data_IF_582582219755
#
_entry.id   IF_582582219755
#
_cell.length_a   1.000
_cell.length_b   1.000
_cell.length_c   1.000
_cell.angle_alpha   90.00
_cell.angle_beta   90.00
_cell.angle_gamma   90.00
#
_symmetry.space_group_name_H-M   'P 1'
#
loop_
_entity.id
_entity.type
_entity.pdbx_description
1 polymer ?
#
# COMPACT_ATOMS: atom_id res chain seq x y z
N UNK A 1 50.51 41.28 -24.84
CA UNK A 1 49.74 41.31 -23.60
C UNK A 1 48.75 40.88 -22.78
N UNK A 2 48.79 39.03 -23.18
CA UNK A 2 48.01 38.23 -23.56
C UNK A 2 47.78 37.36 -22.06
N UNK A 3 46.72 37.47 -21.61
CA UNK A 3 46.19 36.21 -20.44
C UNK A 3 45.79 34.84 -21.66
N UNK A 4 45.35 33.59 -20.90
CA UNK A 4 45.22 33.59 -19.36
C UNK A 4 45.45 32.08 -18.50
N UNK A 5 44.57 31.54 -17.94
CA UNK A 5 44.29 30.25 -17.23
C UNK A 5 45.14 29.34 -17.02
N UNK A 6 45.17 28.94 -15.63
CA UNK A 6 45.51 27.78 -15.23
C UNK A 6 44.49 27.51 -13.81
N UNK A 7 42.98 27.26 -13.89
CA UNK A 7 41.96 26.67 -13.12
C UNK A 7 42.90 25.46 -12.56
N UNK A 8 42.86 25.51 -10.81
CA UNK A 8 42.80 24.45 -10.00
C UNK A 8 41.73 24.13 -9.38
N UNK A 9 40.51 22.93 -10.26
CA UNK A 9 39.47 23.00 -9.40
C UNK A 9 39.67 22.25 -8.12
N UNK A 10 39.32 22.63 -7.07
CA UNK A 10 39.22 22.21 -5.97
C UNK A 10 37.84 21.27 -5.74
N UNK A 11 38.01 20.06 -6.08
CA UNK A 11 36.89 18.94 -5.96
C UNK A 11 36.07 18.85 -4.93
N UNK A 12 34.95 19.78 -4.38
CA UNK A 12 34.37 19.68 -3.32
C UNK A 12 33.64 18.17 -3.10
N UNK A 13 33.50 17.87 -1.65
CA UNK A 13 32.68 16.45 -1.76
C UNK A 13 31.41 16.71 -1.89
N UNK A 14 31.25 15.36 -2.24
CA UNK A 14 29.49 15.22 -2.55
C UNK A 14 28.79 15.81 -0.94
N UNK A 15 27.90 15.95 -0.89
CA UNK A 15 27.34 16.12 -0.19
C UNK A 15 26.20 15.35 -0.11
N UNK A 16 26.18 13.96 0.91
CA UNK A 16 25.95 13.44 1.18
C UNK A 16 24.68 13.79 1.93
N UNK A 17 23.46 13.53 0.87
CA UNK A 17 22.25 14.21 0.80
C UNK A 17 21.20 12.86 2.56
N UNK A 18 21.81 13.44 3.50
CA UNK A 18 21.00 12.55 4.67
C UNK A 18 19.27 13.42 4.32
N UNK A 19 18.63 11.77 4.02
CA UNK A 19 17.19 11.92 3.78
C UNK A 19 16.82 12.24 5.81
N UNK A 20 15.94 13.67 5.56
CA UNK A 20 15.25 14.24 6.59
C UNK A 20 14.36 12.77 6.79
N UNK A 21 14.06 11.97 7.74
CA UNK A 21 13.36 11.21 8.49
C UNK A 21 12.47 11.61 8.49
N UNK A 22 10.78 10.99 7.58
CA UNK A 22 9.52 11.22 7.59
C UNK A 22 9.19 11.57 8.84
N UNK A 23 8.42 13.09 8.48
CA UNK A 23 7.55 13.38 9.89
C UNK A 23 6.60 12.74 10.67
N UNK A 24 6.42 11.63 9.28
CA UNK A 24 4.90 10.70 9.84
C UNK A 24 6.24 8.90 9.72
N UNK A 25 5.44 7.96 10.20
CA UNK A 25 5.94 6.58 9.97
C UNK A 25 5.67 6.13 8.58
N UNK A 26 6.80 5.63 7.86
CA UNK A 26 6.31 5.05 6.57
C UNK A 26 5.13 4.42 6.34
N UNK A 27 4.06 4.24 5.20
CA UNK A 27 2.88 3.21 5.33
C UNK A 27 3.51 1.96 4.60
N UNK A 28 2.67 1.15 5.07
CA UNK A 28 2.93 -0.55 4.01
C UNK A 28 1.91 -0.40 2.45
N UNK A 29 0.49 0.54 2.74
CA UNK A 29 0.20 0.70 1.80
C UNK A 29 -0.64 1.81 1.11
N UNK A 30 -1.18 2.47 0.31
CA UNK A 30 -1.77 3.88 -0.15
C UNK A 30 -2.05 3.33 -1.64
N UNK A 31 -3.36 4.48 -1.36
CA UNK A 31 -3.88 4.34 -2.94
C UNK A 31 -3.37 5.66 -3.52
N UNK A 32 -3.73 5.43 -5.30
CA UNK A 32 -3.42 6.28 -6.27
C UNK A 32 -4.57 7.27 -6.12
N UNK A 33 -4.74 8.22 -6.55
CA UNK A 33 -5.86 9.71 -6.94
C UNK A 33 -7.22 9.09 -7.62
N UNK A 34 -6.81 8.09 -8.56
CA UNK A 34 -7.66 7.60 -9.16
C UNK A 34 -8.69 6.76 -8.29
N UNK A 35 -7.87 5.95 -7.77
CA UNK A 35 -8.20 4.76 -6.72
C UNK A 35 -9.15 5.24 -5.45
N UNK A 36 -8.19 6.40 -5.14
CA UNK A 36 -9.06 6.82 -3.73
C UNK A 36 -10.49 7.63 -3.95
N UNK A 37 -10.32 8.24 -5.49
CA UNK A 37 -11.94 8.83 -6.22
C UNK A 37 -12.68 7.55 -6.45
N UNK A 38 -12.47 6.26 -6.94
CA UNK A 38 -13.11 5.11 -6.97
C UNK A 38 -13.79 4.35 -5.70
N UNK A 39 -13.10 4.58 -4.64
CA UNK A 39 -13.33 3.94 -2.84
C UNK A 39 -14.11 4.73 -2.68
N UNK A 40 -13.95 5.81 -2.81
CA UNK A 40 -14.92 7.47 -1.87
C UNK A 40 -16.39 7.10 -3.36
N UNK A 41 -16.75 6.92 -4.27
CA UNK A 41 -17.65 7.15 -4.98
C UNK A 41 -18.12 5.50 -4.64
N UNK A 42 -17.92 3.93 -4.49
CA UNK A 42 -18.68 3.02 -4.07
C UNK A 42 -18.86 3.03 -2.73
N UNK A 43 -17.72 4.09 -1.51
CA UNK A 43 -18.72 3.82 -0.11
C UNK A 43 -19.90 4.55 0.00
N UNK A 44 -19.67 5.50 -0.90
CA UNK A 44 -20.98 6.82 -0.76
C UNK A 44 -22.29 6.05 -1.68
N UNK A 45 -22.07 4.55 -2.22
CA UNK A 45 -22.99 3.61 -2.43
C UNK A 45 -23.10 2.81 -1.51
N UNK A 46 -22.35 2.27 -1.36
CA UNK A 46 -21.99 0.75 -0.36
C UNK A 46 -22.08 0.56 1.37
N UNK A 47 -21.50 2.20 1.50
CA UNK A 47 -20.80 2.27 3.02
C UNK A 47 -19.94 2.11 3.36
N UNK A 48 -19.40 1.84 4.47
CA UNK A 48 -17.72 0.95 4.94
C UNK A 48 -17.60 0.22 4.12
N UNK A 49 -16.52 0.11 3.20
CA UNK A 49 -15.51 -0.44 2.59
C UNK A 49 -14.15 -1.74 3.35
N UNK A 50 -13.90 -2.37 2.59
CA UNK A 50 -12.56 -3.42 3.19
C UNK A 50 -11.73 -3.69 1.58
N UNK A 51 -10.75 -3.97 1.57
CA UNK A 51 -9.86 -4.26 0.89
C UNK A 51 -9.95 -5.79 1.44
N UNK A 52 -9.55 -6.99 0.78
CA UNK A 52 -8.63 -7.93 0.94
C UNK A 52 -7.70 -8.60 -0.13
N UNK A 53 -6.72 -8.92 0.30
CA UNK A 53 -5.80 -9.79 -1.04
C UNK A 53 -5.22 -11.34 -0.65
N UNK A 54 -6.26 -12.18 -0.79
CA UNK A 54 -6.07 -13.51 -0.57
C UNK A 54 -5.03 -13.35 -1.90
N UNK A 55 -3.65 -14.77 -1.80
CA UNK A 55 -2.83 -15.42 -2.42
C UNK A 55 -4.02 -16.46 -3.41
N UNK A 56 -4.35 -16.11 -4.67
CA UNK A 56 -5.42 -17.32 -4.88
C UNK A 56 -5.72 -17.42 -6.20
N UNK A 57 -5.53 -18.54 -7.03
CA UNK A 57 -5.08 -19.44 -8.22
C UNK A 57 -5.82 -18.34 -9.75
N UNK A 58 -7.50 -17.62 -9.50
CA UNK A 58 -8.04 -17.54 -10.47
C UNK A 58 -7.95 -15.98 -10.97
N UNK A 59 -7.62 -15.03 -10.35
CA UNK A 59 -8.22 -13.66 -10.35
C UNK A 59 -6.53 -12.50 -10.58
N UNK A 60 -5.53 -13.49 -10.35
CA UNK A 60 -4.66 -12.99 -9.89
C UNK A 60 -4.59 -11.58 -9.01
N UNK A 61 -2.94 -11.47 -8.53
CA UNK A 61 -2.63 -10.71 -7.22
C UNK A 61 -3.36 -9.14 -7.67
N UNK A 62 -4.90 -9.32 -7.37
CA UNK A 62 -5.38 -7.84 -7.58
C UNK A 62 -6.34 -7.79 -6.61
N UNK A 63 -6.23 -6.75 -5.49
CA UNK A 63 -6.50 -6.67 -4.16
C UNK A 63 -8.13 -6.64 -4.53
N UNK A 64 -9.18 -7.19 -4.04
CA UNK A 64 -10.73 -6.94 -3.87
C UNK A 64 -11.52 -6.39 -2.77
N UNK A 65 -12.38 -5.52 -3.59
CA UNK A 65 -12.71 -4.36 -2.96
C UNK A 65 -14.48 -4.91 -2.36
N UNK A 66 -14.82 -4.73 -1.00
CA UNK A 66 -15.78 -5.37 -0.67
C UNK A 66 -16.56 -4.45 0.65
N UNK A 67 -18.03 -4.33 1.20
CA UNK A 67 -18.58 -3.75 1.83
C UNK A 67 -17.82 -4.16 3.49
N UNK A 68 -17.49 -3.02 4.45
CA UNK A 68 -17.23 -3.49 5.40
C UNK A 68 -17.84 -4.65 6.42
N UNK A 69 -16.91 -6.30 7.00
CA UNK A 69 -17.82 -7.40 7.47
C UNK A 69 -18.02 -8.06 6.10
N UNK A 70 -18.61 -7.84 4.72
CA UNK A 70 -19.01 -8.91 3.99
C UNK A 70 -17.75 -9.77 3.34
N UNK A 71 -16.88 -9.30 3.36
CA UNK A 71 -15.46 -10.47 3.45
C UNK A 71 -15.45 -11.05 4.84
N UNK A 72 -15.13 -12.22 5.01
CA UNK A 72 -14.21 -12.75 6.52
C UNK A 72 -13.30 -12.97 6.56
N UNK A 73 -12.37 -11.71 7.70
CA UNK A 73 -10.85 -12.10 7.73
C UNK A 73 -10.59 -12.84 8.36
N UNK A 74 -9.68 -13.77 8.03
CA UNK A 74 -8.70 -14.85 8.98
C UNK A 74 -8.26 -15.00 9.61
N UNK A 75 -8.18 -15.56 10.99
CA UNK A 75 -7.47 -14.89 12.28
C UNK A 75 -6.09 -14.65 11.97
N UNK A 76 -5.02 -15.05 10.96
CA UNK A 76 -3.89 -14.88 10.53
C UNK A 76 -3.89 -14.05 9.54
N UNK A 77 -4.50 -13.26 9.22
CA UNK A 77 -4.89 -12.30 8.18
C UNK A 77 -4.26 -11.01 8.29
N UNK A 78 -3.69 -10.35 7.88
CA UNK A 78 -2.75 -8.83 8.89
C UNK A 78 -3.34 -8.08 8.03
N UNK A 79 -3.64 -6.80 8.52
CA UNK A 79 -3.93 -5.35 8.64
C UNK A 79 -2.64 -4.65 8.29
N UNK A 80 -2.87 -4.50 6.78
CA UNK A 80 -1.30 -3.72 6.16
C UNK A 80 -1.48 -2.11 6.52
N UNK A 81 -2.63 -1.67 6.86
CA UNK A 81 -3.10 -0.39 6.98
C UNK A 81 -4.64 -0.38 6.86
N UNK A 82 -4.88 1.47 6.76
CA UNK A 82 -6.11 1.76 6.24
C UNK A 82 -5.99 2.81 5.56
N UNK A 83 -6.29 2.13 4.09
CA UNK A 83 -6.18 3.12 3.21
C UNK A 83 -7.58 4.04 2.92
N UNK A 84 -7.08 5.46 2.49
CA UNK A 84 -8.56 6.25 2.74
C UNK A 84 -9.51 6.46 3.99
N UNK A 85 -8.88 7.49 5.18
CA UNK A 85 -9.18 7.53 6.30
C UNK A 85 -9.50 6.04 7.10
N UNK A 86 -10.27 5.63 6.69
CA UNK A 86 -11.08 4.23 7.40
C UNK A 86 -11.25 2.77 6.82
N UNK A 87 -10.55 2.61 5.64
CA UNK A 87 -11.09 1.76 4.91
C UNK A 87 -10.15 0.74 4.78
N UNK A 88 -9.36 -0.46 5.68
CA UNK A 88 -8.71 -1.42 5.91
C UNK A 88 -8.17 -1.94 4.64
N UNK A 89 -6.94 -1.74 5.02
CA UNK A 89 -6.59 -3.32 3.50
C UNK A 89 -6.12 -4.88 4.20
N UNK A 90 -6.28 -5.50 4.13
CA UNK A 90 -5.93 -7.11 4.58
C UNK A 90 -5.33 -7.88 3.69
N UNK A 91 -4.27 -8.22 4.31
CA UNK A 91 -3.82 -8.92 3.56
C UNK A 91 -3.37 -10.91 4.12
N UNK A 92 -3.78 -12.04 3.51
CA UNK A 92 -3.17 -13.06 3.69
C UNK A 92 -1.98 -13.26 4.55
N UNK A 93 -1.84 -13.93 5.27
CA UNK A 93 -0.08 -14.42 5.99
C UNK A 93 0.86 -14.17 5.11
N UNK A 94 0.17 -15.50 4.06
CA UNK A 94 1.14 -16.09 3.05
C UNK A 94 1.49 -15.37 2.05
N UNK A 95 0.66 -13.87 1.77
CA UNK A 95 1.17 -12.70 0.78
C UNK A 95 1.61 -11.62 1.79
N UNK A 96 1.14 -11.23 2.93
CA UNK A 96 2.06 -10.45 3.81
C UNK A 96 3.76 -11.03 4.13
N UNK A 97 3.73 -12.45 4.22
CA UNK A 97 5.26 -12.92 3.75
C UNK A 97 6.21 -12.11 2.69
N UNK A 98 5.69 -11.93 1.57
CA UNK A 98 5.97 -12.00 0.46
C UNK A 98 5.98 -10.71 -0.48
N UNK A 99 5.73 -10.24 0.97
CA UNK A 99 5.36 -8.55 0.34
C UNK A 99 5.84 -7.51 1.54
N UNK A 100 6.13 -8.44 2.65
CA UNK A 100 6.74 -7.62 4.17
C UNK A 100 7.75 -6.47 3.64
N UNK A 101 8.48 -6.56 2.59
CA UNK A 101 9.67 -5.74 2.24
C UNK A 101 9.46 -4.51 1.27
N UNK A 102 7.91 -4.70 1.20
CA UNK A 102 7.21 -4.24 -0.14
C UNK A 102 6.43 -2.90 -0.01
N UNK A 103 6.79 -1.51 -0.28
CA UNK A 103 5.62 -0.42 -0.32
C UNK A 103 4.61 -1.42 -1.59
N UNK A 104 2.99 -0.46 -1.07
CA UNK A 104 1.84 -1.20 -1.75
C UNK A 104 1.23 -0.44 -2.39
N UNK A 105 1.09 0.09 -3.60
CA UNK A 105 0.21 1.19 -3.94
C UNK A 105 -0.92 0.83 -4.96
N UNK A 106 -2.03 0.83 -4.71
CA UNK A 106 -3.64 0.06 -5.01
C UNK A 106 -4.04 1.13 -5.85
N UNK A 107 -3.96 1.09 -7.14
CA UNK A 107 -4.57 1.27 -8.44
C UNK A 107 -5.24 1.29 -8.96
N UNK A 108 -6.15 1.74 -10.15
CA UNK A 108 -7.13 1.33 -10.90
C UNK A 108 -6.81 1.35 -12.39
N UNK A 109 -7.45 0.67 -13.00
CA UNK A 109 -6.96 0.26 -14.77
C UNK A 109 -8.65 -0.58 -15.30
N UNK A 110 -8.93 -0.19 -16.26
CA UNK A 110 -9.66 -0.35 -17.13
C UNK A 110 -9.75 -1.87 -17.22
N UNK A 111 -10.36 -2.73 -17.55
CA UNK A 111 -10.29 -4.31 -17.02
C UNK A 111 -11.37 -4.80 -16.76
N UNK A 112 -11.55 -6.16 -16.90
CA UNK A 112 -12.77 -7.03 -15.78
C UNK A 112 -11.98 -7.17 -14.67
N UNK A 113 -12.34 -6.84 -13.83
CA UNK A 113 -12.31 -7.34 -12.36
C UNK A 113 -12.80 -8.12 -11.82
N UNK A 114 -12.68 -9.11 -10.39
CA UNK A 114 -13.17 -10.41 -10.23
C UNK A 114 -14.74 -9.79 -9.53
N UNK A 115 -15.29 -10.67 -10.18
CA UNK A 115 -16.67 -10.92 -9.96
C UNK A 115 -17.45 -10.66 -9.15
N UNK A 116 -16.55 -10.56 -7.80
CA UNK A 116 -16.99 -10.51 -6.35
C UNK A 116 -16.17 -9.00 -5.73
N UNK A 117 -15.81 -8.48 -6.26
CA UNK A 117 -15.41 -6.89 -6.48
C UNK A 117 -15.94 -6.43 -6.29
N UNK A 118 -16.61 -4.47 -5.47
CA UNK A 118 -17.34 -3.94 -5.94
C UNK A 118 -17.07 -2.94 -7.14
N UNK A 119 -16.19 -2.80 -7.58
CA UNK A 119 -15.67 -2.10 -8.81
C UNK A 119 -16.13 -2.55 -9.94
N UNK A 120 -16.35 -4.23 -10.33
CA UNK A 120 -16.70 -4.45 -11.45
C UNK A 120 -17.33 -4.24 -12.21
N UNK A 121 -18.44 -4.16 -11.58
CA UNK A 121 -19.56 -3.42 -12.33
C UNK A 121 -19.27 -2.31 -13.47
N UNK A 122 -18.58 -1.61 -12.81
CA UNK A 122 -17.73 -0.33 -13.39
C UNK A 122 -16.88 -0.46 -14.27
N UNK A 123 -16.81 -2.01 -14.77
CA UNK A 123 -15.50 -2.01 -15.89
C UNK A 123 -14.51 -1.21 -15.83
N UNK A 124 -13.83 -1.76 -14.63
CA UNK A 124 -12.75 -1.70 -14.14
C UNK A 124 -12.01 -2.23 -12.98
N UNK A 125 -10.89 -2.16 -12.44
CA UNK A 125 -10.06 -3.49 -11.68
C UNK A 125 -9.34 -2.69 -11.21
N UNK A 126 -8.95 -2.87 -9.38
CA UNK A 126 -7.76 -2.22 -8.89
C UNK A 126 -6.47 -3.16 -9.56
N UNK A 127 -5.21 -2.99 -9.54
CA UNK A 127 -4.22 -3.46 -9.58
C UNK A 127 -2.94 -3.01 -8.35
N UNK A 128 -2.83 -3.85 -7.81
CA UNK A 128 -1.57 -3.59 -6.77
C UNK A 128 -0.01 -3.31 -7.33
N UNK A 129 0.41 -2.25 -7.58
CA UNK A 129 2.30 -1.86 -7.49
C UNK A 129 2.71 -1.84 -6.64
N UNK A 130 4.05 -1.91 -6.80
CA UNK A 130 5.00 -2.35 -5.55
C UNK A 130 6.15 -1.70 -5.73
N UNK A 131 7.28 -0.86 -5.14
CA UNK A 131 8.24 -0.81 -4.57
C UNK A 131 9.06 -1.40 -3.27
N UNK A 132 10.33 -1.50 -3.35
CA UNK A 132 11.39 -1.58 -2.04
C UNK A 132 10.54 -1.03 -1.34
N UNK A 133 11.30 -0.94 -0.12
CA UNK A 133 11.09 -0.42 0.93
C UNK A 133 12.11 0.06 1.14
N UNK A 134 12.74 1.29 1.56
CA UNK A 134 14.03 1.80 1.48
C UNK A 134 14.63 1.03 3.28
N UNK A 135 16.02 1.32 3.48
CA UNK A 135 16.76 0.50 5.16
C UNK A 135 15.64 1.31 5.84
N UNK A 136 16.02 3.03 5.61
CA UNK A 136 15.21 3.38 7.01
C UNK A 136 13.92 3.09 6.87
N UNK A 137 13.03 3.07 5.77
CA UNK A 137 11.67 2.85 6.35
C UNK A 137 11.04 1.31 6.52
N UNK A 138 12.01 0.71 6.65
CA UNK A 138 12.19 -0.73 6.90
C UNK A 138 12.28 -0.55 8.08
N UNK A 139 13.41 0.01 9.22
CA UNK A 139 13.86 0.38 10.26
C UNK A 139 12.68 0.96 11.22
N UNK A 140 12.25 2.00 10.69
CA UNK A 140 11.04 2.45 11.15
C UNK A 140 9.57 1.67 11.30
N UNK A 141 9.44 0.64 10.07
CA UNK A 141 8.77 -0.01 10.47
C UNK A 141 8.62 -1.02 11.34
N UNK A 142 10.04 -1.64 11.55
CA UNK A 142 10.78 -2.86 12.42
C UNK A 142 10.42 -2.47 13.87
N UNK A 143 10.66 -0.69 14.22
CA UNK A 143 10.47 -0.04 15.39
C UNK A 143 8.85 -0.21 15.88
N UNK A 144 7.60 -0.28 15.04
CA UNK A 144 6.65 -0.28 15.62
C UNK A 144 6.33 -1.78 16.08
N UNK A 145 4.99 -1.64 16.70
CA UNK A 145 4.51 -2.88 17.31
C UNK A 145 3.81 -3.77 15.99
N UNK A 146 4.26 -5.40 15.78
CA UNK A 146 4.05 -6.27 15.12
C UNK A 146 2.25 -5.64 14.48
N UNK A 147 2.24 -5.71 13.03
CA UNK A 147 1.35 -5.17 12.31
C UNK A 147 -0.34 -6.26 12.99
N UNK A 148 -1.39 -5.72 13.48
CA UNK A 148 -3.02 -6.69 13.43
C UNK A 148 -3.22 -7.61 12.96
N UNK A 149 -3.65 -8.63 13.80
CA UNK A 149 -3.97 -9.73 12.79
C UNK A 149 -5.65 -9.76 13.29
N UNK A 150 -6.47 -10.79 11.99
CA UNK A 150 -7.73 -10.66 12.17
C UNK A 150 -8.07 -10.93 14.16
N UNK A 151 -7.32 -12.06 14.63
CA UNK A 151 -7.84 -12.86 15.77
C UNK A 151 -7.73 -11.62 16.72
N UNK A 152 -6.93 -10.52 16.43
CA UNK A 152 -6.24 -9.12 17.38
C UNK A 152 -7.87 -8.23 17.37
N UNK A 153 -8.45 -8.19 16.15
CA UNK A 153 -9.26 -7.08 15.72
C UNK A 153 -10.56 -7.41 16.23
N UNK A 154 -11.33 -8.74 16.06
CA UNK A 154 -12.41 -9.42 16.44
C UNK A 154 -12.06 -9.97 17.68
N UNK A 155 -11.04 -10.10 18.19
CA UNK A 155 -10.90 -10.50 20.10
C UNK A 155 -11.24 -9.49 21.30
N UNK A 156 -11.60 -8.50 20.87
CA UNK A 156 -12.49 -7.67 21.64
C UNK A 156 -13.70 -7.56 21.66
N UNK A 157 -14.33 -8.38 22.30
CA UNK A 157 -15.97 -8.70 23.08
C UNK A 157 -15.60 -9.00 24.46
#
# INVERSE_FOLDING_TARGET
>A
METPDQTRARVEPAAQGAARAPAEPPTRVELTADAEELVRRLSAQHGPLMFHQSGGCCDGSSPMCYPRGEFRVGAADVLLGRVSQETPFWMSASQYEYWKHTHLTVDVVKGRGSGFSLEAPEGVRFLLRSRLLTEDELTALEAQPPPLTGDRVHGGA
#
